data_IF_028405131674
#
_entry.id   IF_028405131674
#
_cell.length_a   1.000
_cell.length_b   1.000
_cell.length_c   1.000
_cell.angle_alpha   90.00
_cell.angle_beta   90.00
_cell.angle_gamma   90.00
#
_symmetry.space_group_name_H-M   'P 1'
#
loop_
_entity.id
_entity.type
_entity.pdbx_description
1 polymer ?
#
# COMPACT_ATOMS: atom_id res chain seq x y z
N UNK A 1 -18.83 -6.93 -21.89
CA UNK A 1 -20.57 -5.99 -21.09
C UNK A 1 -21.34 -6.12 -22.33
N UNK A 2 -22.12 -6.83 -22.24
CA UNK A 2 -23.19 -6.30 -23.44
C UNK A 2 -23.76 -4.95 -22.78
N UNK A 3 -25.10 -4.46 -24.12
CA UNK A 3 -26.11 -3.28 -23.82
C UNK A 3 -26.94 -3.22 -22.27
N UNK A 4 -27.30 -4.25 -22.04
CA UNK A 4 -28.31 -4.28 -21.02
C UNK A 4 -27.34 -4.36 -19.59
N UNK A 5 -26.67 -5.04 -19.71
CA UNK A 5 -25.69 -5.18 -18.62
C UNK A 5 -25.04 -3.98 -18.01
N UNK A 6 -24.71 -3.29 -19.13
CA UNK A 6 -24.47 -1.89 -19.33
C UNK A 6 -25.37 -0.78 -18.66
N UNK A 7 -26.65 -0.85 -19.55
CA UNK A 7 -27.83 0.12 -18.99
C UNK A 7 -27.86 -0.50 -17.30
N UNK A 8 -28.23 -1.78 -17.10
CA UNK A 8 -28.20 -1.86 -15.34
C UNK A 8 -27.43 -1.29 -14.43
N UNK A 9 -26.10 -1.36 -14.88
CA UNK A 9 -25.01 -1.10 -13.83
C UNK A 9 -25.17 0.79 -14.17
N UNK A 10 -25.69 0.97 -14.87
CA UNK A 10 -25.85 2.64 -15.30
C UNK A 10 -26.62 2.74 -14.18
N UNK A 11 -27.73 2.66 -14.26
CA UNK A 11 -28.91 2.37 -13.80
C UNK A 11 -28.52 2.79 -12.02
N UNK A 12 -27.94 1.62 -11.76
CA UNK A 12 -27.32 1.60 -10.14
C UNK A 12 -26.73 2.37 -9.96
N UNK A 13 -25.78 2.93 -10.84
CA UNK A 13 -24.48 4.11 -10.35
C UNK A 13 -25.60 5.56 -10.32
N UNK A 14 -26.22 5.78 -10.96
CA UNK A 14 -27.29 6.87 -11.05
C UNK A 14 -27.45 6.86 -10.18
N UNK A 15 -28.79 5.98 -9.78
CA UNK A 15 -29.54 5.89 -8.12
C UNK A 15 -28.51 6.12 -7.03
N UNK A 16 -27.22 5.75 -7.44
CA UNK A 16 -26.25 5.92 -5.82
C UNK A 16 -26.16 7.69 -6.30
N UNK A 17 -25.37 8.24 -7.48
CA UNK A 17 -25.15 9.55 -7.45
C UNK A 17 -26.39 10.24 -7.11
N UNK A 18 -27.69 10.12 -7.08
CA UNK A 18 -28.74 11.26 -6.77
C UNK A 18 -28.85 10.48 -5.61
N UNK A 19 -28.51 10.13 -4.66
CA UNK A 19 -28.54 10.25 -3.12
C UNK A 19 -27.20 9.97 -2.12
N UNK A 20 -26.21 9.72 -2.81
CA UNK A 20 -25.39 9.94 -1.75
C UNK A 20 -24.64 11.45 -1.75
N UNK A 21 -24.48 11.36 -0.52
CA UNK A 21 -23.37 12.79 -0.36
C UNK A 21 -22.05 12.64 -0.43
N UNK A 22 -21.40 13.26 -1.75
CA UNK A 22 -19.87 12.81 -2.27
C UNK A 22 -19.22 14.49 -1.85
N UNK A 23 -18.51 13.91 -0.58
CA UNK A 23 -17.70 15.31 -0.03
C UNK A 23 -16.75 15.73 -0.96
N UNK A 24 -16.25 16.63 -1.26
CA UNK A 24 -15.33 17.10 -2.32
C UNK A 24 -14.05 17.70 -1.85
N UNK A 25 -13.19 16.93 -2.72
CA UNK A 25 -11.81 17.20 -1.97
C UNK A 25 -11.31 18.31 -1.79
N UNK A 26 -10.75 18.99 -0.97
CA UNK A 26 -10.20 20.54 -0.50
C UNK A 26 -9.48 20.76 -2.06
N UNK A 27 -10.00 22.32 -1.46
CA UNK A 27 -9.88 23.52 -2.75
C UNK A 27 -10.16 23.02 -4.44
N UNK A 28 -11.70 22.20 -4.37
CA UNK A 28 -11.99 21.62 -5.57
C UNK A 28 -12.11 21.97 -6.58
N UNK A 29 -12.52 23.68 -6.44
CA UNK A 29 -12.47 24.35 -7.64
C UNK A 29 -11.14 24.44 -8.18
N UNK A 30 -10.02 24.37 -7.59
CA UNK A 30 -8.52 24.49 -8.35
C UNK A 30 -8.55 22.59 -8.62
N UNK A 31 -9.24 21.84 -9.06
CA UNK A 31 -8.77 20.89 -10.02
C UNK A 31 -9.36 20.34 -11.09
N UNK A 32 -8.40 19.59 -11.83
CA UNK A 32 -8.87 19.41 -12.99
C UNK A 32 -9.41 18.10 -12.38
N UNK A 33 -10.95 17.86 -13.03
CA UNK A 33 -11.71 16.69 -12.73
C UNK A 33 -11.81 15.85 -14.33
N UNK A 34 -11.35 14.73 -14.18
CA UNK A 34 -11.72 13.40 -15.06
C UNK A 34 -12.85 12.29 -14.98
N UNK A 35 -13.39 12.03 -16.32
CA UNK A 35 -14.17 10.60 -16.11
C UNK A 35 -14.09 9.88 -17.16
N UNK A 36 -13.94 8.95 -16.87
CA UNK A 36 -14.42 7.51 -17.87
C UNK A 36 -15.87 7.15 -17.66
N UNK A 37 -16.32 7.30 -18.95
CA UNK A 37 -17.63 6.77 -19.46
C UNK A 37 -17.65 5.36 -19.15
N UNK A 38 -19.07 4.63 -19.00
CA UNK A 38 -19.17 3.32 -19.83
C UNK A 38 -19.39 2.86 -20.86
N UNK A 39 -18.84 1.82 -21.68
CA UNK A 39 -18.12 1.67 -22.85
C UNK A 39 -17.92 2.74 -24.29
N UNK A 40 -17.64 3.56 -23.46
CA UNK A 40 -16.83 4.80 -23.88
C UNK A 40 -15.11 4.14 -24.01
N UNK A 41 -14.66 4.47 -24.78
CA UNK A 41 -12.99 5.13 -24.85
C UNK A 41 -12.46 6.38 -24.88
N UNK A 42 -11.56 6.08 -23.54
CA UNK A 42 -10.94 7.53 -23.34
C UNK A 42 -11.54 7.85 -21.92
N UNK A 43 -10.38 8.81 -21.57
CA UNK A 43 -11.37 10.10 -20.61
C UNK A 43 -11.75 11.08 -21.01
N UNK A 44 -12.93 11.43 -20.39
CA UNK A 44 -13.43 13.17 -20.54
C UNK A 44 -12.15 13.89 -19.31
N UNK A 45 -11.48 14.99 -19.66
CA UNK A 45 -10.43 15.53 -18.87
C UNK A 45 -10.90 17.12 -19.35
N UNK A 46 -9.88 17.79 -18.82
CA UNK A 46 -9.81 19.05 -18.67
C UNK A 46 -11.19 19.55 -17.80
N UNK A 47 -12.04 19.30 -17.21
CA UNK A 47 -12.94 20.03 -16.32
C UNK A 47 -13.14 20.12 -14.64
N UNK A 48 -13.55 21.41 -14.88
CA UNK A 48 -13.25 22.06 -13.29
C UNK A 48 -14.97 22.22 -13.46
N UNK A 49 -15.04 22.56 -11.51
CA UNK A 49 -16.38 22.96 -11.14
C UNK A 49 -16.37 24.37 -10.14
N UNK A 50 -16.97 25.26 -10.00
CA UNK A 50 -17.23 25.96 -9.15
C UNK A 50 -18.03 25.74 -8.01
N UNK A 51 -19.10 25.13 -8.17
CA UNK A 51 -19.94 24.70 -7.41
C UNK A 51 -20.03 23.47 -6.99
N UNK A 52 -20.47 22.87 -5.61
CA UNK A 52 -20.98 21.59 -5.37
C UNK A 52 -22.03 21.18 -6.44
N UNK A 53 -22.85 21.82 -6.50
CA UNK A 53 -24.15 21.12 -7.07
C UNK A 53 -23.93 20.98 -8.73
N UNK A 54 -22.81 21.54 -9.08
CA UNK A 54 -23.07 22.21 -11.12
C UNK A 54 -21.70 20.37 -11.13
N UNK A 55 -21.29 20.32 -10.44
CA UNK A 55 -20.36 18.70 -10.17
C UNK A 55 -21.53 17.49 -9.97
N UNK A 56 -22.32 17.82 -9.08
CA UNK A 56 -23.15 16.62 -8.42
C UNK A 56 -23.94 16.82 -9.85
N UNK A 57 -24.69 17.64 -10.56
CA UNK A 57 -26.05 17.72 -11.61
C UNK A 57 -25.00 17.01 -12.43
N UNK A 58 -23.39 17.17 -12.86
CA UNK A 58 -22.72 16.56 -13.91
C UNK A 58 -22.59 14.76 -14.27
N UNK A 59 -22.53 14.25 -12.46
CA UNK A 59 -22.42 13.32 -12.37
C UNK A 59 -23.63 12.09 -12.41
N UNK A 60 -24.69 12.73 -12.23
CA UNK A 60 -25.96 12.21 -12.17
C UNK A 60 -26.28 11.99 -13.84
N UNK A 61 -26.45 12.82 -14.36
CA UNK A 61 -26.11 13.08 -16.00
C UNK A 61 -25.30 11.84 -16.72
N UNK A 62 -24.12 12.29 -16.47
CA UNK A 62 -23.53 11.55 -17.54
C UNK A 62 -23.29 10.16 -16.81
N UNK A 63 -23.28 9.77 -15.14
CA UNK A 63 -22.99 8.45 -14.91
C UNK A 63 -22.15 7.97 -15.25
N UNK A 64 -20.84 8.47 -14.72
CA UNK A 64 -19.69 8.12 -15.15
C UNK A 64 -19.18 6.69 -14.39
N UNK A 65 -18.59 5.43 -15.33
CA UNK A 65 -17.99 4.44 -14.61
C UNK A 65 -16.97 4.59 -13.41
N UNK A 66 -16.06 6.17 -14.25
CA UNK A 66 -14.94 5.93 -12.63
C UNK A 66 -14.85 7.73 -12.74
N UNK A 67 -14.30 8.30 -11.54
CA UNK A 67 -14.10 9.75 -11.77
C UNK A 67 -13.10 10.02 -10.94
N UNK A 68 -11.98 10.64 -11.19
CA UNK A 68 -11.03 11.41 -10.81
C UNK A 68 -10.70 12.96 -10.81
N UNK A 69 -9.41 12.94 -9.93
CA UNK A 69 -9.38 14.02 -9.65
C UNK A 69 -8.08 14.77 -9.86
N UNK A 70 -7.52 16.00 -10.00
CA UNK A 70 -5.65 15.82 -9.75
C UNK A 70 -5.33 15.93 -8.28
N UNK A 71 -4.14 15.48 -8.32
CA UNK A 71 -3.45 15.72 -6.91
C UNK A 71 -3.31 17.38 -6.88
N UNK A 72 -2.77 17.69 -7.76
CA UNK A 72 -2.26 19.26 -7.96
C UNK A 72 -3.54 20.37 -8.20
N UNK A 73 -3.10 21.55 -7.92
CA UNK A 73 -3.98 22.34 -7.81
C UNK A 73 -3.42 22.91 -8.77
N UNK A 74 -4.41 24.01 -9.77
CA UNK A 74 -4.10 24.93 -10.50
C UNK A 74 -4.69 26.00 -10.64
N UNK A 75 -4.19 26.72 -11.18
CA UNK A 75 -5.21 28.59 -11.26
C UNK A 75 -6.11 28.53 -12.09
N UNK A 76 -6.40 27.68 -13.39
CA UNK A 76 -7.03 27.51 -14.87
C UNK A 76 -6.99 25.51 -15.18
N UNK A 77 -7.80 25.12 -13.92
CA UNK A 77 -7.51 23.62 -14.31
C UNK A 77 -8.78 23.01 -15.51
N UNK A 78 -8.82 24.12 -16.27
CA UNK A 78 -9.99 24.02 -17.30
C UNK A 78 -8.97 23.77 -18.32
N UNK A 79 -7.91 24.40 -18.80
CA UNK A 79 -7.23 24.26 -19.68
C UNK A 79 -6.62 23.11 -19.93
N UNK A 80 -6.16 23.22 -21.33
CA UNK A 80 -6.12 21.58 -22.32
C UNK A 80 -4.55 21.48 -22.16
N UNK A 81 -3.61 22.27 -21.75
CA UNK A 81 -2.03 21.98 -21.61
C UNK A 81 -1.82 22.45 -20.30
N UNK A 82 -0.51 21.74 -19.81
CA UNK A 82 -0.44 21.91 -18.48
C UNK A 82 0.33 23.19 -18.33
N UNK A 83 0.97 23.39 -19.27
CA UNK A 83 1.65 25.24 -18.75
C UNK A 83 0.58 26.02 -18.58
N UNK A 84 -0.23 25.95 -19.41
CA UNK A 84 -1.74 27.23 -19.35
C UNK A 84 -2.49 26.72 -18.05
N UNK A 85 -2.61 25.92 -17.51
CA UNK A 85 -2.97 25.75 -15.75
C UNK A 85 -2.65 26.45 -14.92
N UNK A 86 -1.18 27.03 -15.19
CA UNK A 86 -0.48 27.42 -14.10
C UNK A 86 -0.66 26.75 -12.61
N UNK A 87 0.48 25.55 -12.39
CA UNK A 87 0.56 24.50 -11.27
C UNK A 87 0.50 25.85 -10.09
N UNK A 88 0.15 25.17 -9.27
CA UNK A 88 -0.25 25.94 -7.48
C UNK A 88 0.41 24.80 -6.50
N UNK A 89 0.77 23.21 -7.07
CA UNK A 89 1.50 22.67 -5.71
C UNK A 89 0.31 21.33 -6.08
N UNK A 90 0.83 20.46 -5.27
CA UNK A 90 0.30 19.12 -5.51
C UNK A 90 0.38 18.16 -3.98
N UNK A 91 -0.70 17.51 -3.67
CA UNK A 91 -0.86 16.21 -2.38
C UNK A 91 0.26 16.37 -2.83
N UNK A 92 0.53 15.16 -2.04
CA UNK A 92 1.74 13.58 -2.18
C UNK A 92 0.46 12.49 -1.59
N UNK A 93 0.93 11.44 -2.63
CA UNK A 93 0.17 10.64 -3.09
C UNK A 93 0.43 9.32 -3.38
N UNK A 94 0.08 8.19 -2.16
CA UNK A 94 0.73 7.03 -1.97
C UNK A 94 -0.64 6.25 -2.60
N UNK A 95 -0.26 5.40 -3.72
CA UNK A 95 -0.95 4.38 -4.16
C UNK A 95 -0.42 2.63 -3.81
N UNK A 96 -1.33 2.01 -3.48
CA UNK A 96 -0.47 0.45 -3.39
C UNK A 96 -1.60 0.13 -4.15
N UNK A 97 -1.01 -0.98 -4.95
CA UNK A 97 -2.32 -1.93 -5.42
C UNK A 97 -1.53 -3.07 -5.78
N UNK A 98 -2.55 -4.52 -5.32
CA UNK A 98 -2.16 -6.07 -5.36
C UNK A 98 -1.19 -6.41 -6.44
N UNK A 99 -1.49 -5.75 -7.81
CA UNK A 99 -0.81 -6.09 -9.03
C UNK A 99 0.52 -6.21 -9.10
N UNK A 100 0.98 -4.91 -7.57
CA UNK A 100 2.71 -4.59 -7.63
C UNK A 100 3.24 -5.37 -6.72
N UNK A 101 2.39 -6.42 -5.78
CA UNK A 101 3.08 -7.23 -4.33
C UNK A 101 3.25 -8.25 -5.27
N UNK A 102 4.71 -9.19 -5.31
CA UNK A 102 5.24 -10.23 -5.86
C UNK A 102 4.48 -11.28 -5.39
N UNK A 103 4.14 -12.13 -6.32
CA UNK A 103 3.26 -13.66 -6.35
C UNK A 103 1.79 -13.17 -6.19
N UNK A 104 1.32 -11.84 -6.44
CA UNK A 104 -0.17 -11.77 -6.16
C UNK A 104 -0.89 -12.39 -6.85
N UNK A 105 -0.35 -13.08 -8.68
CA UNK A 105 -1.27 -13.79 -9.78
C UNK A 105 -1.57 -15.35 -8.94
N UNK A 106 -1.10 -15.67 -7.83
CA UNK A 106 -0.99 -17.21 -7.31
C UNK A 106 -2.21 -16.68 -5.99
N UNK A 107 -2.20 -15.98 -5.86
CA UNK A 107 -3.10 -15.21 -4.95
C UNK A 107 -4.57 -15.32 -5.13
N UNK A 108 -5.43 -15.81 -3.96
CA UNK A 108 -7.14 -15.48 -4.15
C UNK A 108 -7.30 -13.46 -4.09
N UNK A 109 -8.63 -13.01 -4.53
CA UNK A 109 -8.86 -11.90 -4.51
C UNK A 109 -8.35 -11.02 -2.85
N UNK A 110 -9.18 -12.22 -2.00
CA UNK A 110 -9.02 -11.98 -0.53
C UNK A 110 -7.87 -11.41 0.20
N UNK A 111 -6.50 -12.39 -0.17
CA UNK A 111 -5.04 -12.88 0.19
C UNK A 111 -4.78 -11.76 -0.32
N UNK A 112 -5.32 -11.54 -1.23
CA UNK A 112 -4.42 -10.01 -2.47
C UNK A 112 -4.29 -8.95 -1.60
N UNK A 113 -6.03 -8.57 -1.49
CA UNK A 113 -6.58 -7.25 -0.18
C UNK A 113 -6.14 -7.46 0.55
N UNK A 114 -5.46 -8.18 1.39
CA UNK A 114 -5.53 -8.37 3.69
C UNK A 114 -3.33 -7.92 2.89
N UNK A 115 -2.65 -8.38 2.37
CA UNK A 115 -1.75 -8.04 1.71
C UNK A 115 -1.43 -6.94 1.43
N UNK A 116 -1.66 -6.15 0.66
CA UNK A 116 -2.06 -4.90 0.23
C UNK A 116 -2.06 -3.95 1.54
N UNK A 117 -3.29 -4.40 2.08
CA UNK A 117 -3.53 -3.29 3.38
C UNK A 117 -1.89 -3.54 4.35
N UNK A 118 -1.74 -4.76 4.87
CA UNK A 118 -0.68 -5.24 5.48
C UNK A 118 0.65 -3.92 5.56
N UNK A 119 0.82 -4.31 4.34
CA UNK A 119 1.84 -3.32 3.02
C UNK A 119 1.60 -1.57 3.54
N UNK A 120 0.04 -1.62 3.48
CA UNK A 120 -0.38 -0.14 3.39
C UNK A 120 -0.28 0.48 5.22
N UNK A 121 -0.59 -0.46 6.04
CA UNK A 121 -0.80 -0.23 7.34
C UNK A 121 0.77 -0.14 7.80
N UNK A 122 1.83 -0.39 7.03
CA UNK A 122 3.32 -0.34 7.08
C UNK A 122 3.67 1.35 6.78
N UNK A 123 3.38 1.57 5.46
CA UNK A 123 3.42 3.18 5.02
C UNK A 123 3.17 3.81 5.85
N UNK A 124 1.68 3.67 6.20
CA UNK A 124 1.20 5.37 6.99
C UNK A 124 1.81 4.66 8.64
N UNK A 125 1.93 3.56 9.41
CA UNK A 125 2.31 3.60 10.49
C UNK A 125 3.84 3.93 10.68
N UNK A 126 4.32 3.24 10.06
CA UNK A 126 5.87 3.36 10.11
C UNK A 126 6.63 4.23 9.38
N UNK A 127 6.50 4.37 8.69
CA UNK A 127 6.78 5.84 7.91
C UNK A 127 6.04 7.16 7.23
N UNK A 128 5.01 7.19 7.34
CA UNK A 128 4.68 8.61 7.47
C UNK A 128 4.28 9.03 8.64
N UNK A 129 3.77 8.58 9.29
CA UNK A 129 3.45 9.05 10.77
C UNK A 129 5.02 9.03 12.03
N UNK A 130 5.82 7.99 11.91
CA UNK A 130 6.71 7.69 12.92
C UNK A 130 7.83 8.18 11.97
N UNK A 131 8.65 8.13 10.96
CA UNK A 131 9.88 8.47 10.28
C UNK A 131 9.60 9.96 9.75
N UNK A 132 8.77 10.53 8.93
CA UNK A 132 8.62 12.02 8.48
C UNK A 132 7.10 12.23 9.41
N UNK A 133 6.90 12.19 10.54
CA UNK A 133 6.26 12.87 11.43
C UNK A 133 5.22 13.89 11.11
N UNK A 134 4.02 12.96 10.14
CA UNK A 134 3.00 13.86 9.77
C UNK A 134 1.62 13.40 10.55
N UNK A 135 0.97 14.33 10.94
CA UNK A 135 -0.23 14.32 11.68
C UNK A 135 -1.33 13.45 11.31
N UNK A 136 -1.96 12.77 12.26
CA UNK A 136 -3.45 12.04 11.66
C UNK A 136 -4.23 12.90 10.86
N UNK A 137 -4.71 14.23 11.23
CA UNK A 137 -5.01 14.57 10.38
C UNK A 137 -4.98 15.38 9.06
N UNK A 138 -3.20 15.10 8.84
CA UNK A 138 -2.92 15.36 7.62
C UNK A 138 -2.75 14.29 6.63
N UNK A 139 -3.22 12.88 6.72
CA UNK A 139 -3.66 11.78 6.17
C UNK A 139 -4.39 11.17 6.01
N UNK A 140 -5.15 11.02 4.62
CA UNK A 140 -6.11 10.96 4.43
C UNK A 140 -6.11 9.50 4.06
N UNK A 141 -6.96 8.66 4.29
CA UNK A 141 -6.60 7.23 3.89
C UNK A 141 -8.29 6.76 2.83
N UNK A 142 -7.80 5.53 1.70
CA UNK A 142 -8.71 5.51 1.05
C UNK A 142 -8.75 3.86 0.54
N UNK A 143 -9.84 3.33 0.42
CA UNK A 143 -9.73 1.79 -0.34
C UNK A 143 -9.91 2.48 -2.25
N UNK A 144 -9.42 1.69 -2.60
CA UNK A 144 -8.90 2.50 -4.04
C UNK A 144 -10.55 2.00 -4.63
N UNK A 145 -11.40 1.04 -4.17
CA UNK A 145 -12.91 0.61 -5.03
C UNK A 145 -12.31 -0.57 -5.99
N UNK A 146 -11.30 -1.04 -5.97
CA UNK A 146 -10.44 -2.25 -6.38
C UNK A 146 -9.59 -3.01 -5.84
N UNK A 147 -8.45 -2.72 -5.99
CA UNK A 147 -7.37 -3.96 -5.32
C UNK A 147 -6.41 -3.03 -4.53
N UNK A 148 -6.34 -1.93 -4.35
CA UNK A 148 -5.39 -1.12 -3.96
C UNK A 148 -5.94 0.02 -2.70
N UNK A 149 -5.02 0.51 -1.81
CA UNK A 149 -5.26 1.55 -0.88
C UNK A 149 -4.57 2.86 -1.70
N UNK A 150 -4.98 3.76 -1.41
CA UNK A 150 -4.77 5.10 -1.82
C UNK A 150 -4.13 5.98 0.07
N UNK A 151 -2.86 6.63 -0.13
CA UNK A 151 -2.92 7.61 1.21
C UNK A 151 -2.66 8.82 0.11
N UNK A 152 -3.35 10.33 0.34
CA UNK A 152 -3.27 11.50 0.44
C UNK A 152 -2.56 12.17 1.44
N UNK A 153 -1.54 12.68 1.52
CA UNK A 153 -0.89 13.52 2.19
C UNK A 153 -1.23 15.28 2.09
N UNK A 154 -2.26 15.51 2.59
CA UNK A 154 -2.51 17.01 2.42
C UNK A 154 -2.14 18.18 3.60
N UNK A 155 -0.58 18.46 3.27
CA UNK A 155 0.29 19.12 4.50
C UNK A 155 0.66 20.06 3.30
N UNK A 156 1.00 21.51 3.83
CA UNK A 156 1.84 22.62 3.51
C UNK A 156 3.15 22.40 3.13
N UNK A 157 3.83 21.18 4.11
CA UNK A 157 5.28 20.61 3.94
C UNK A 157 5.54 20.27 2.35
N UNK A 158 4.16 19.49 1.74
CA UNK A 158 4.36 18.66 0.61
C UNK A 158 3.99 19.11 -0.83
N UNK A 159 3.33 20.72 -0.48
CA UNK A 159 2.66 21.14 -1.91
C UNK A 159 3.69 21.35 -3.07
N UNK A 160 4.79 21.95 -2.72
CA UNK A 160 5.83 22.29 -3.39
C UNK A 160 6.86 21.24 -3.74
N UNK A 161 7.11 20.26 -3.54
CA UNK A 161 7.59 18.94 -3.57
C UNK A 161 7.81 19.00 -5.30
N UNK A 162 9.13 19.01 -6.10
CA UNK A 162 8.48 18.32 -7.53
C UNK A 162 8.93 17.15 -6.98
N UNK A 163 8.82 16.53 -8.35
CA UNK A 163 8.86 14.91 -8.22
C UNK A 163 10.56 14.28 -8.44
N UNK A 164 11.80 15.23 -8.17
CA UNK A 164 13.06 14.65 -7.40
C UNK A 164 12.95 14.51 -6.25
N UNK A 165 12.34 15.47 -5.38
CA UNK A 165 11.89 15.28 -3.86
C UNK A 165 11.22 13.87 -3.42
N UNK A 166 10.39 13.93 -4.42
CA UNK A 166 8.97 13.21 -4.18
C UNK A 166 10.04 11.91 -4.31
N UNK A 167 11.13 11.79 -5.54
CA UNK A 167 11.46 10.39 -5.97
C UNK A 167 12.39 10.14 -4.06
N UNK A 168 13.37 10.63 -3.63
CA UNK A 168 14.21 10.85 -2.47
C UNK A 168 12.97 10.14 -1.39
N UNK A 169 11.76 10.53 -1.19
CA UNK A 169 10.82 9.71 -0.30
C UNK A 169 10.14 8.73 -0.51
N UNK A 170 10.27 8.22 -2.00
CA UNK A 170 9.81 6.82 -2.43
C UNK A 170 10.88 6.22 -2.16
N UNK A 171 12.45 6.42 -2.35
CA UNK A 171 13.59 5.72 -1.89
C UNK A 171 13.81 5.28 -0.29
N UNK A 172 13.55 6.18 0.23
CA UNK A 172 13.72 6.34 1.66
C UNK A 172 12.45 5.33 1.84
N UNK A 173 11.49 5.07 1.65
CA UNK A 173 10.30 4.12 1.79
C UNK A 173 10.44 2.81 1.48
N UNK A 174 11.02 2.59 0.35
CA UNK A 174 11.69 1.60 -0.32
C UNK A 174 12.49 1.02 0.27
N UNK A 175 13.61 1.48 0.58
CA UNK A 175 14.83 1.58 1.46
C UNK A 175 16.05 1.33 0.12
N UNK A 176 15.98 2.17 -0.91
CA UNK A 176 16.64 2.12 -1.72
C UNK A 176 18.18 2.88 -2.17
N UNK A 177 19.05 2.20 -2.32
CA UNK A 177 20.54 2.43 -1.33
C UNK A 177 20.98 2.71 -0.58
N UNK A 178 20.27 2.11 0.74
CA UNK A 178 20.66 1.69 1.81
C UNK A 178 22.10 1.44 2.04
N UNK A 179 22.68 2.22 2.67
CA UNK A 179 24.21 2.19 2.87
C UNK A 179 24.25 1.52 4.68
N UNK A 180 24.52 0.39 4.40
CA UNK A 180 25.08 -0.58 5.30
C UNK A 180 26.31 -0.18 6.59
N UNK A 181 27.22 0.03 5.84
CA UNK A 181 28.28 0.44 6.49
C UNK A 181 27.90 1.89 7.66
N UNK A 182 27.28 2.71 7.17
CA UNK A 182 26.77 3.30 8.10
C UNK A 182 25.89 2.55 8.85
N UNK A 183 25.01 1.71 9.06
CA UNK A 183 24.07 1.35 9.75
C UNK A 183 24.84 0.84 10.91
N UNK A 184 25.81 -0.34 10.38
CA UNK A 184 26.30 -1.36 11.04
C UNK A 184 28.31 -0.82 11.00
N UNK A 185 28.69 0.14 12.54
CA UNK A 185 29.60 0.40 12.28
C UNK A 185 30.76 -0.30 12.58
N UNK A 186 32.35 -0.58 13.01
CA UNK A 186 33.32 -0.93 13.64
C UNK A 186 33.67 0.08 14.06
N UNK A 187 33.89 -0.25 15.47
CA UNK A 187 34.68 0.91 16.22
C UNK A 187 35.88 0.02 16.45
N UNK A 188 36.46 1.07 17.16
CA UNK A 188 37.97 0.37 17.51
C UNK A 188 37.36 0.45 19.29
N UNK A 189 37.66 0.03 19.81
CA UNK A 189 37.59 -0.09 21.21
C UNK A 189 38.63 0.04 22.20
N UNK A 190 39.62 -0.48 21.57
CA UNK A 190 41.05 -0.66 22.33
C UNK A 190 42.40 -1.13 21.41
N UNK A 191 43.36 -0.75 22.04
CA UNK A 191 44.78 -0.94 21.17
C UNK A 191 45.36 -1.58 22.24
N UNK A 192 45.49 -2.92 21.81
CA UNK A 192 46.53 -3.79 22.32
C UNK A 192 48.40 -3.82 22.13
N UNK A 193 49.12 -3.33 22.62
CA UNK A 193 50.12 -3.63 22.21
C UNK A 193 51.11 -4.89 23.33
N UNK A 194 51.57 -5.15 21.88
CA UNK A 194 52.49 -6.56 21.92
C UNK A 194 53.58 -6.26 21.91
N UNK A 195 54.42 -5.33 22.70
CA UNK A 195 56.17 -5.14 22.39
C UNK A 195 56.65 -5.03 20.78
N UNK A 196 57.39 -4.91 20.71
CA UNK A 196 58.37 -4.39 19.15
C UNK A 196 57.55 -3.54 18.14
N UNK A 197 56.59 -2.36 19.18
CA UNK A 197 55.65 -1.57 18.35
C UNK A 197 54.10 -1.93 16.75
N UNK A 198 53.94 -3.72 17.50
CA UNK A 198 53.08 -3.86 17.02
C UNK A 198 51.80 -4.10 17.68
N UNK A 199 50.81 -2.93 17.57
CA UNK A 199 49.71 -3.15 17.98
C UNK A 199 48.65 -3.56 17.51
N UNK A 200 47.78 -4.69 18.13
CA UNK A 200 46.22 -5.11 17.47
C UNK A 200 45.28 -4.24 17.82
N UNK A 201 44.49 -3.66 16.93
CA UNK A 201 43.11 -2.85 17.13
C UNK A 201 42.34 -3.87 17.98
N UNK A 202 41.75 -3.75 18.50
CA UNK A 202 40.59 -4.58 19.19
C UNK A 202 38.96 -3.38 18.37
N UNK A 203 38.31 -4.23 17.39
CA UNK A 203 37.22 -3.80 17.00
C UNK A 203 35.97 -4.34 17.49
N UNK A 204 34.99 -3.42 17.97
CA UNK A 204 33.89 -3.82 18.26
C UNK A 204 32.69 -2.91 17.17
N UNK A 205 31.60 -4.73 16.48
CA UNK A 205 30.91 -3.98 15.76
C UNK A 205 29.80 -3.38 16.61
N UNK A 206 29.31 -2.22 16.09
CA UNK A 206 28.19 -1.05 16.68
C UNK A 206 27.17 -1.40 15.97
N UNK A 207 26.04 -1.59 16.30
CA UNK A 207 24.48 -2.14 15.56
C UNK A 207 23.79 -1.39 16.37
N UNK A 208 22.39 -0.56 15.55
CA UNK A 208 21.60 0.36 16.33
C UNK A 208 20.82 -0.43 17.08
N UNK A 209 20.33 0.63 18.03
CA UNK A 209 19.52 0.24 19.19
C UNK A 209 18.02 0.02 18.53
N UNK A 210 17.32 -0.68 18.75
CA UNK A 210 15.73 -1.38 18.32
C UNK A 210 14.93 -0.09 18.32
N UNK A 211 14.96 0.75 19.54
CA UNK A 211 14.79 2.28 19.66
C UNK A 211 15.14 3.14 19.01
N UNK A 212 15.53 3.07 18.18
CA UNK A 212 16.25 4.40 17.56
C UNK A 212 15.28 4.86 16.05
N UNK A 213 15.34 5.47 15.90
CA UNK A 213 14.27 6.12 14.81
C UNK A 213 14.92 5.61 13.64
N UNK A 214 13.50 6.00 12.37
CA UNK A 214 14.35 5.48 11.23
C UNK A 214 14.51 3.98 10.54
N UNK A 215 15.71 3.97 9.54
CA UNK A 215 15.95 2.73 9.39
C UNK A 215 17.21 2.20 10.28
N UNK A 216 17.43 2.99 11.05
CA UNK A 216 18.63 2.14 12.03
C UNK A 216 17.48 1.11 13.08
N UNK A 217 16.55 1.56 13.78
CA UNK A 217 16.11 0.89 14.77
C UNK A 217 14.83 0.04 14.14
N UNK A 218 14.78 0.43 12.68
CA UNK A 218 13.98 -0.41 11.83
C UNK A 218 14.34 -1.45 11.50
N UNK A 219 15.65 -1.46 11.26
CA UNK A 219 16.48 -2.78 10.77
C UNK A 219 16.60 -3.75 11.95
N UNK A 220 17.21 -3.15 13.34
CA UNK A 220 17.39 -3.76 14.44
C UNK A 220 16.00 -4.32 15.02
N UNK A 221 14.77 -3.75 15.23
CA UNK A 221 13.81 -4.19 15.48
C UNK A 221 13.40 -6.02 14.85
N UNK A 222 13.45 -5.85 13.13
CA UNK A 222 13.09 -6.98 12.12
C UNK A 222 14.26 -7.94 12.32
N UNK A 223 15.70 -7.51 12.70
CA UNK A 223 16.38 -8.61 13.31
C UNK A 223 16.60 -9.23 14.18
N UNK A 224 15.78 -8.30 15.56
CA UNK A 224 15.22 -8.81 17.09
C UNK A 224 14.47 -10.06 16.49
N UNK A 225 13.66 -9.68 15.75
CA UNK A 225 12.47 -10.29 15.45
C UNK A 225 12.35 -11.61 15.05
N UNK A 226 13.45 -12.17 13.35
CA UNK A 226 13.73 -12.85 13.74
C UNK A 226 14.69 -13.71 14.30
N UNK A 227 15.43 -13.18 15.38
CA UNK A 227 15.97 -14.05 16.48
C UNK A 227 14.72 -14.59 17.62
N UNK A 228 14.22 -14.12 17.73
CA UNK A 228 13.17 -14.21 18.71
C UNK A 228 12.00 -15.47 18.01
N UNK A 229 12.00 -15.05 16.47
CA UNK A 229 11.23 -16.77 16.25
C UNK A 229 11.73 -17.50 16.25
N UNK A 230 13.58 -17.54 15.77
CA UNK A 230 14.27 -18.77 15.89
C UNK A 230 14.53 -19.41 17.24
N UNK A 231 14.03 -18.61 18.35
CA UNK A 231 14.18 -19.43 19.65
C UNK A 231 13.25 -19.96 19.79
N UNK A 232 11.93 -19.41 19.51
CA UNK A 232 10.79 -20.20 19.62
C UNK A 232 10.24 -21.57 18.65
N UNK A 233 11.50 -21.45 17.97
CA UNK A 233 10.91 -23.11 17.16
C UNK A 233 11.59 -23.96 17.35
N UNK A 234 11.28 -25.15 16.80
CA UNK A 234 12.36 -26.34 17.45
C UNK A 234 13.14 -26.45 16.17
N UNK A 235 14.47 -27.44 16.67
CA UNK A 235 15.87 -27.23 15.86
C UNK A 235 15.80 -27.58 14.46
N UNK A 236 14.80 -27.97 13.71
CA UNK A 236 15.20 -28.61 12.50
C UNK A 236 14.51 -26.91 11.89
N UNK A 237 13.44 -27.02 11.78
CA UNK A 237 12.18 -25.48 11.69
C UNK A 237 13.27 -24.21 11.74
N UNK A 238 13.84 -24.52 12.96
CA UNK A 238 15.05 -22.73 13.38
C UNK A 238 15.92 -22.54 11.97
N UNK A 239 16.65 -24.06 11.76
CA UNK A 239 17.29 -24.54 10.79
C UNK A 239 17.14 -24.39 9.22
N UNK A 240 16.15 -24.73 9.34
CA UNK A 240 15.37 -24.65 8.06
C UNK A 240 15.49 -22.83 7.58
N UNK A 241 14.75 -22.56 8.38
CA UNK A 241 14.52 -21.04 8.42
C UNK A 241 15.68 -20.23 8.09
N UNK A 242 16.70 -20.31 8.70
CA UNK A 242 18.04 -19.78 9.11
C UNK A 242 18.79 -19.91 7.00
N UNK A 243 18.17 -21.38 7.08
CA UNK A 243 19.09 -21.90 5.56
C UNK A 243 18.10 -20.60 4.47
N UNK A 244 16.61 -20.57 4.80
CA UNK A 244 15.96 -19.53 3.49
C UNK A 244 16.70 -18.33 3.56
N UNK A 245 17.30 -17.61 4.78
CA UNK A 245 17.36 -16.59 4.69
C UNK A 245 19.46 -16.39 3.94
N UNK A 246 20.00 -17.85 3.61
CA UNK A 246 21.30 -17.93 2.74
C UNK A 246 22.08 -18.22 3.73
N UNK A 247 22.15 -18.46 4.78
CA UNK A 247 22.86 -18.71 6.36
C UNK A 247 22.94 -20.64 6.06
N UNK A 248 24.35 -20.80 5.68
CA UNK A 248 24.78 -22.57 5.89
C UNK A 248 24.24 -22.82 7.27
N UNK A 249 24.09 -24.47 7.14
CA UNK A 249 23.89 -25.06 7.87
C UNK A 249 24.55 -25.32 9.42
N UNK A 250 25.75 -25.12 9.53
CA UNK A 250 27.34 -25.12 10.25
C UNK A 250 27.34 -23.48 10.69
N UNK A 251 26.52 -22.88 10.00
CA UNK A 251 25.88 -20.93 10.70
C UNK A 251 25.18 -21.18 11.64
N UNK A 252 24.07 -22.01 10.92
CA UNK A 252 22.54 -22.06 11.00
C UNK A 252 22.70 -22.50 12.82
N UNK A 253 23.16 -23.72 13.20
CA UNK A 253 23.58 -24.53 14.42
C UNK A 253 24.27 -23.60 15.30
N UNK A 254 25.10 -22.90 15.27
CA UNK A 254 25.95 -21.86 15.42
C UNK A 254 25.10 -21.58 16.61
N UNK A 255 24.43 -20.66 15.49
CA UNK A 255 23.75 -19.08 15.89
C UNK A 255 22.22 -19.85 16.99
N UNK A 256 21.78 -20.97 17.08
CA UNK A 256 21.01 -21.03 17.55
C UNK A 256 21.29 -22.03 19.14
N UNK A 257 22.63 -22.50 18.95
CA UNK A 257 23.44 -22.76 20.19
C UNK A 257 23.89 -21.71 21.18
N UNK A 258 24.25 -20.58 20.67
CA UNK A 258 24.62 -18.92 21.11
C UNK A 258 22.95 -18.34 21.30
N UNK A 259 22.15 -18.40 20.90
CA UNK A 259 20.96 -17.65 21.24
C UNK A 259 20.71 -17.83 22.93
N UNK A 260 20.92 -16.62 23.49
CA UNK A 260 20.23 -16.38 24.95
C UNK A 260 19.73 -15.25 25.18
N UNK A 261 18.51 -15.57 26.75
CA UNK A 261 17.99 -13.99 26.72
C UNK A 261 18.74 -12.92 27.22
N UNK A 262 19.76 -13.29 27.81
CA UNK A 262 20.79 -12.40 27.84
C UNK A 262 21.65 -11.40 26.79
N UNK A 263 21.78 -12.66 25.64
CA UNK A 263 22.73 -11.84 24.15
C UNK A 263 21.58 -11.28 23.58
N UNK A 264 20.10 -11.56 23.42
CA UNK A 264 18.88 -10.86 22.92
C UNK A 264 18.83 -9.66 23.78
N UNK A 265 18.74 -9.40 24.82
CA UNK A 265 18.89 -7.81 25.66
C UNK A 265 19.69 -7.21 25.50
N UNK A 266 21.46 -7.21 25.87
CA UNK A 266 22.43 -7.03 24.81
C UNK A 266 22.57 -6.62 23.60
N UNK A 267 21.90 -7.54 22.58
CA UNK A 267 21.51 -6.41 21.21
C UNK A 267 20.64 -5.55 21.07
N UNK A 268 19.70 -5.49 21.48
CA UNK A 268 18.46 -4.87 22.08
C UNK A 268 19.27 -3.51 22.48
N UNK A 269 20.70 -3.66 23.72
CA UNK A 269 21.20 -2.03 23.67
C UNK A 269 21.99 -1.66 22.22
N UNK A 270 22.40 -2.99 21.75
CA UNK A 270 22.96 -2.04 20.54
C UNK A 270 24.33 -2.77 20.62
N UNK A 271 24.70 -3.89 21.69
CA UNK A 271 26.01 -4.45 22.23
C UNK A 271 25.76 -6.00 20.92
N UNK A 272 26.80 -6.40 20.29
CA UNK A 272 27.01 -7.69 19.73
C UNK A 272 28.15 -8.46 20.25
N UNK A 273 28.19 -9.33 21.09
CA UNK A 273 29.63 -10.25 20.89
C UNK A 273 30.66 -10.51 20.00
N UNK A 274 31.67 -10.14 20.38
CA UNK A 274 32.58 -10.10 19.10
C UNK A 274 33.02 -11.44 18.84
N UNK A 275 32.85 -12.47 19.68
CA UNK A 275 33.63 -13.88 18.98
C UNK A 275 32.39 -14.85 18.23
N UNK A 276 31.24 -14.03 18.34
CA UNK A 276 29.70 -14.82 18.74
C UNK A 276 29.33 -15.26 16.93
N UNK A 277 28.42 -16.14 16.74
CA UNK A 277 27.73 -16.47 15.57
C UNK A 277 27.00 -15.65 15.01
N UNK A 278 26.46 -15.02 15.90
CA UNK A 278 25.55 -13.57 16.11
C UNK A 278 26.29 -12.68 15.26
N UNK A 279 27.65 -12.14 15.58
CA UNK A 279 28.12 -11.12 14.98
C UNK A 279 28.22 -11.79 13.61
N UNK A 280 28.76 -13.06 13.03
CA UNK A 280 28.81 -13.26 11.41
C UNK A 280 27.05 -13.11 11.00
N UNK A 281 26.14 -13.56 11.52
CA UNK A 281 24.88 -13.22 11.05
C UNK A 281 24.45 -12.19 10.78
N UNK A 282 24.59 -10.73 11.98
CA UNK A 282 24.60 -9.83 11.39
C UNK A 282 25.60 -9.31 10.12
N UNK A 283 26.75 -9.42 9.90
CA UNK A 283 27.48 -8.96 9.05
C UNK A 283 27.05 -9.45 7.85
N UNK A 284 26.42 -10.65 7.35
CA UNK A 284 25.90 -11.28 6.29
C UNK A 284 24.96 -10.23 5.69
N UNK A 285 25.85 -10.10 4.15
CA UNK A 285 24.90 -9.37 3.63
C UNK A 285 23.35 -9.84 3.34
N UNK A 286 23.15 -11.21 3.42
CA UNK A 286 22.16 -11.88 2.96
C UNK A 286 20.86 -11.29 3.89
N UNK A 287 21.38 -11.27 5.21
CA UNK A 287 20.54 -10.98 6.35
C UNK A 287 20.18 -9.71 6.45
N UNK A 288 21.21 -8.51 6.15
CA UNK A 288 21.09 -6.95 5.78
C UNK A 288 20.19 -6.89 4.87
N UNK A 289 19.95 -8.14 3.61
CA UNK A 289 19.44 -7.65 2.48
C UNK A 289 17.72 -7.80 2.50
N UNK A 290 17.69 -9.24 3.44
CA UNK A 290 16.27 -9.61 3.66
C UNK A 290 15.67 -8.79 4.87
N UNK A 291 16.32 -7.85 5.97
CA UNK A 291 16.28 -7.33 7.00
C UNK A 291 15.33 -5.23 6.54
N UNK A 292 16.64 -5.07 5.12
CA UNK A 292 15.73 -4.13 4.84
C UNK A 292 14.75 -4.51 3.86
N UNK A 293 14.46 -6.02 2.87
CA UNK A 293 13.10 -5.63 2.21
C UNK A 293 12.12 -6.32 3.36
N UNK A 294 12.30 -7.26 4.06
CA UNK A 294 10.92 -7.12 5.22
C UNK A 294 11.21 -5.69 5.64
N UNK A 295 11.54 -4.28 5.88
CA UNK A 295 11.53 -3.18 6.72
C UNK A 295 10.94 -2.42 5.75
N UNK A 296 11.49 -2.47 4.46
CA UNK A 296 10.52 -1.74 2.99
C UNK A 296 9.34 -1.54 3.62
N UNK A 297 8.51 -0.72 2.76
CA UNK A 297 7.18 -0.16 2.08
C UNK A 297 7.24 -0.46 1.21
N UNK A 298 6.27 -0.36 0.75
CA UNK A 298 5.40 -0.67 -0.49
C UNK A 298 4.78 0.75 -1.29
N UNK A 299 4.97 1.36 -2.23
CA UNK A 299 4.33 2.44 -2.92
C UNK A 299 4.68 2.34 -4.51
N UNK A 300 3.85 2.68 -4.97
CA UNK A 300 3.48 2.71 -6.71
C UNK A 300 4.29 4.12 -7.02
N UNK A 301 5.85 4.17 -7.09
CA UNK A 301 7.07 5.27 -7.24
C UNK A 301 6.17 6.23 -8.57
N UNK A 302 6.10 5.84 -9.96
CA UNK A 302 5.41 6.46 -11.01
C UNK A 302 3.81 7.44 -10.55
N UNK A 303 2.95 6.71 -9.47
CA UNK A 303 2.27 7.87 -8.75
C UNK A 303 2.87 8.77 -7.88
N UNK A 304 3.65 8.18 -7.25
CA UNK A 304 4.16 9.22 -5.98
C UNK A 304 4.87 10.45 -6.53
N UNK A 305 5.65 9.59 -7.39
CA UNK A 305 6.70 11.09 -8.28
C UNK A 305 5.74 12.16 -9.08
N UNK A 306 4.24 11.88 -9.74
CA UNK A 306 3.89 12.88 -10.61
C UNK A 306 3.06 13.44 -10.41
N UNK A 307 3.58 15.10 -9.87
CA UNK A 307 3.01 16.15 -9.49
C UNK A 307 1.79 16.31 -10.03
N UNK A 308 1.61 15.72 -11.26
CA UNK A 308 0.11 16.13 -12.19
C UNK A 308 -0.72 15.15 -12.49
N UNK A 309 -0.70 13.88 -10.83
CA UNK A 309 -1.48 13.06 -11.18
C UNK A 309 -3.01 13.14 -11.35
N UNK A 310 -3.84 12.36 -12.10
CA UNK A 310 -5.11 11.86 -11.63
C UNK A 310 -5.53 11.03 -10.36
N UNK A 311 -6.25 10.86 -9.92
CA UNK A 311 -6.57 10.07 -8.59
C UNK A 311 -8.06 9.82 -8.35
N UNK A 312 -8.25 8.55 -8.27
CA UNK A 312 -9.67 8.27 -7.99
C UNK A 312 -10.71 9.24 -7.08
N UNK A 313 -11.65 9.88 -7.23
CA UNK A 313 -12.25 10.36 -6.13
C UNK A 313 -12.62 9.84 -5.33
N UNK A 314 -12.66 9.92 -3.84
CA UNK A 314 -13.64 9.72 -2.75
C UNK A 314 -15.14 9.22 -2.91
N UNK A 315 -15.41 8.15 -2.15
CA UNK A 315 -16.48 8.42 -2.27
C UNK A 315 -17.41 8.11 -3.62
N UNK A 316 -16.78 8.33 -4.71
CA UNK A 316 -17.11 7.63 -6.12
C UNK A 316 -17.25 6.33 -5.96
N UNK A 317 -17.85 5.50 -7.36
CA UNK A 317 -17.74 4.48 -7.44
C UNK A 317 -16.44 3.59 -8.36
N UNK A 318 -16.37 2.21 -8.34
CA UNK A 318 -15.47 1.53 -9.19
C UNK A 318 -16.14 0.75 -10.24
N UNK A 319 -16.05 1.09 -11.43
CA UNK A 319 -16.74 0.63 -12.69
C UNK A 319 -17.02 -0.53 -12.99
N UNK A 320 -15.28 -1.15 -12.37
CA UNK A 320 -14.91 -2.72 -12.35
C UNK A 320 -15.79 -3.45 -11.38
N UNK A 321 -16.13 -3.08 -10.32
CA UNK A 321 -16.37 -4.10 -9.12
C UNK A 321 -17.74 -3.58 -8.21
N UNK A 322 -18.28 -2.50 -8.89
CA UNK A 322 -19.20 -1.59 -7.88
C UNK A 322 -19.02 -1.08 -6.26
N UNK A 323 -17.86 -0.99 -5.92
CA UNK A 323 -17.35 -0.40 -4.76
C UNK A 323 -17.32 0.46 -4.81
N UNK A 324 -17.16 1.09 -3.50
CA UNK A 324 -17.19 2.56 -3.38
C UNK A 324 -15.61 2.70 -2.99
N UNK A 325 -15.32 3.96 -3.41
CA UNK A 325 -13.83 4.36 -2.88
C UNK A 325 -13.88 4.69 -1.50
N UNK A 326 -13.60 4.10 -0.24
CA UNK A 326 -13.86 4.27 0.94
C UNK A 326 -12.64 4.82 1.51
N UNK A 327 -13.55 5.86 2.08
CA UNK A 327 -12.26 6.65 3.44
C UNK A 327 -12.25 5.75 4.60
N UNK A 328 -11.27 5.78 5.21
CA UNK A 328 -10.49 5.08 6.18
C UNK A 328 -10.30 5.43 7.16
N UNK A 329 -10.91 5.61 8.08
CA UNK A 329 -10.40 5.95 10.04
C UNK A 329 -8.58 5.32 9.83
N UNK A 330 -7.77 6.29 10.84
CA UNK A 330 -6.64 5.47 10.59
C UNK A 330 -6.60 4.74 12.03
N UNK A 331 -7.71 4.86 12.95
CA UNK A 331 -7.95 3.76 13.82
C UNK A 331 -8.37 2.73 13.90
N UNK A 332 -9.42 2.85 12.51
CA UNK A 332 -9.88 1.46 12.38
C UNK A 332 -9.28 0.44 10.78
N UNK A 333 -7.98 1.06 10.44
CA UNK A 333 -7.75 0.81 8.81
C UNK A 333 -7.16 -0.73 9.39
N UNK A 334 -6.97 -1.35 10.38
CA UNK A 334 -6.73 -2.56 10.82
C UNK A 334 -7.71 -3.44 10.95
N UNK A 335 -9.01 -2.80 10.64
CA UNK A 335 -10.03 -3.88 11.25
C UNK A 335 -10.84 -3.38 9.70
N UNK A 336 -10.85 -2.55 8.86
CA UNK A 336 -11.37 -2.35 7.48
C UNK A 336 -11.03 -3.75 6.69
N UNK A 337 -12.68 -4.17 6.15
CA UNK A 337 -12.59 -5.36 5.31
C UNK A 337 -13.12 -4.37 3.90
N UNK A 338 -12.32 -4.17 3.04
CA UNK A 338 -13.25 -4.26 1.21
C UNK A 338 -14.16 -4.50 1.43
N UNK A 339 -14.31 -5.57 1.50
CA UNK A 339 -15.16 -6.90 0.37
C UNK A 339 -16.22 -7.20 1.34
N UNK A 340 -16.80 -5.88 2.74
CA UNK A 340 -17.75 -5.85 3.51
C UNK A 340 -18.48 -4.28 3.59
N UNK A 341 -16.99 -3.51 3.82
CA UNK A 341 -17.16 -1.93 4.52
C UNK A 341 -17.07 -0.97 3.28
N UNK A 342 -17.14 -1.40 1.92
CA UNK A 342 -16.79 -0.77 0.36
C UNK A 342 -17.78 -1.28 -0.50
N UNK A 343 -18.43 -2.25 -0.02
CA UNK A 343 -19.81 -2.77 -0.72
C UNK A 343 -21.33 -2.10 0.02
N UNK A 344 -21.58 -1.02 -1.05
CA UNK A 344 -23.08 -0.19 -0.88
C UNK A 344 -24.33 -1.03 -1.51
N UNK A 345 -23.41 -1.91 -2.45
CA UNK A 345 -25.28 -2.28 -2.82
C UNK A 345 -26.02 -3.17 -2.06
N UNK A 346 -27.36 -3.30 -1.98
CA UNK A 346 -28.28 -4.18 -1.23
C UNK A 346 -27.94 -6.24 -2.07
N UNK A 347 -28.84 -6.35 -1.19
CA UNK A 347 -29.23 -7.70 -1.53
C UNK A 347 -30.20 -8.57 -1.88
N UNK A 348 -31.52 -7.36 -3.08
CA UNK A 348 -32.10 -7.60 -4.23
C UNK A 348 -31.57 -8.65 -5.01
N UNK A 349 -32.04 -9.64 -5.44
CA UNK A 349 -31.95 -10.61 -6.45
C UNK A 349 -31.96 -10.13 -7.77
N UNK A 350 -30.95 -10.63 -8.32
CA UNK A 350 -30.98 -10.23 -10.07
C UNK A 350 -30.71 -11.37 -10.96
N UNK A 351 -31.46 -11.94 -11.67
CA UNK A 351 -31.26 -12.62 -12.79
C UNK A 351 -29.95 -12.61 -13.56
N UNK A 352 -29.17 -13.57 -13.47
CA UNK A 352 -27.98 -13.15 -14.01
C UNK A 352 -27.42 -14.22 -15.10
N UNK A 353 -26.58 -14.38 -16.38
CA UNK A 353 -26.30 -15.32 -16.94
C UNK A 353 -24.31 -15.48 -16.80
N UNK A 354 -23.79 -16.05 -15.59
CA UNK A 354 -22.51 -16.64 -15.60
C UNK A 354 -21.62 -17.03 -16.56
N UNK A 355 -20.61 -16.64 -16.83
CA UNK A 355 -20.17 -16.70 -18.11
C UNK A 355 -18.63 -17.94 -18.13
N UNK A 356 -18.28 -18.28 -16.70
CA UNK A 356 -17.25 -18.65 -16.22
C UNK A 356 -17.13 -18.84 -14.58
N UNK A 357 -17.03 -20.48 -14.76
CA UNK A 357 -16.59 -20.50 -12.49
C UNK A 357 -16.32 -19.02 -11.91
N UNK A 358 -16.66 -19.09 -11.15
CA UNK A 358 -16.37 -17.65 -10.26
C UNK A 358 -16.07 -18.54 -8.35
N UNK A 359 -15.14 -17.87 -7.72
CA UNK A 359 -15.19 -18.13 -6.66
C UNK A 359 -14.60 -17.06 -5.83
N UNK A 360 -15.58 -16.77 -4.88
CA UNK A 360 -15.31 -15.07 -4.39
C UNK A 360 -15.86 -15.27 -3.09
N UNK A 361 -15.37 -14.24 -1.87
CA UNK A 361 -16.04 -14.37 -1.02
C UNK A 361 -16.08 -12.73 -0.69
N UNK A 362 -17.62 -11.92 -0.45
CA UNK A 362 -17.86 -11.02 -0.33
C UNK A 362 -19.28 -10.54 0.86
N UNK A 363 -18.98 -9.55 1.50
CA UNK A 363 -19.92 -9.66 3.06
C UNK A 363 -19.34 -11.28 3.75
N UNK A 364 -18.65 -11.62 3.45
CA UNK A 364 -18.38 -12.50 4.59
C UNK A 364 -19.55 -14.26 4.00
N UNK A 365 -19.73 -13.86 2.95
CA UNK A 365 -20.02 -15.20 2.44
C UNK A 365 -19.69 -15.63 1.06
N UNK A 366 -19.46 -16.80 0.84
CA UNK A 366 -18.69 -17.88 0.45
C UNK A 366 -19.46 -18.17 -1.03
N UNK A 367 -18.86 -17.48 -2.08
CA UNK A 367 -19.84 -17.90 -3.36
C UNK A 367 -19.05 -18.93 -4.60
N UNK A 368 -19.80 -20.10 -4.50
CA UNK A 368 -18.89 -21.17 -6.08
C UNK A 368 -19.80 -20.98 -6.67
N UNK A 369 -19.69 -20.34 -7.60
CA UNK A 369 -20.59 -20.65 -9.15
C UNK A 369 -20.20 -20.98 -10.39
N UNK A 370 -21.18 -21.43 -11.00
CA UNK A 370 -20.73 -22.38 -12.29
C UNK A 370 -20.85 -21.57 -13.70
N UNK A 371 -20.87 -21.93 -14.62
CA UNK A 371 -21.08 -21.47 -16.01
C UNK A 371 -23.06 -21.80 -15.61
N UNK A 372 -23.75 -20.83 -15.67
CA UNK A 372 -25.11 -20.99 -16.14
C UNK A 372 -26.23 -19.78 -15.97
N UNK A 373 -27.31 -20.16 -15.58
CA UNK A 373 -28.42 -18.82 -15.15
C UNK A 373 -28.04 -19.06 -13.55
N UNK A 374 -28.32 -17.97 -12.79
CA UNK A 374 -28.52 -17.93 -11.67
C UNK A 374 -29.42 -16.65 -11.06
N UNK A 375 -29.80 -16.77 -10.10
CA UNK A 375 -30.22 -15.61 -9.10
C UNK A 375 -29.26 -15.16 -7.96
N UNK A 376 -28.95 -13.61 -8.13
CA UNK A 376 -27.63 -13.58 -7.36
C UNK A 376 -28.15 -12.42 -6.30
N UNK A 377 -27.45 -11.72 -5.63
CA UNK A 377 -27.58 -10.65 -4.77
C UNK A 377 -26.88 -9.22 -5.17
N UNK A 378 -27.62 -8.22 -5.70
CA UNK A 378 -27.38 -6.75 -6.63
C UNK A 378 -26.37 -6.60 -6.32
N UNK A 379 -25.29 -6.84 -5.17
CA UNK A 379 -24.16 -6.36 -4.74
C UNK A 379 -22.89 -7.25 -5.90
N UNK A 380 -23.11 -8.49 -5.50
CA UNK A 380 -22.57 -9.50 -6.36
C UNK A 380 -23.02 -9.11 -7.70
N UNK A 381 -23.90 -9.37 -8.31
CA UNK A 381 -24.28 -9.23 -9.30
C UNK A 381 -23.61 -7.89 -10.18
N UNK A 382 -23.65 -7.03 -9.97
CA UNK A 382 -22.92 -6.28 -10.34
C UNK A 382 -21.03 -5.54 -10.14
N UNK A 383 -21.13 -6.77 -9.24
CA UNK A 383 -19.05 -7.02 -8.91
C UNK A 383 -18.32 -7.94 -10.34
N UNK A 384 -19.58 -9.03 -10.45
CA UNK A 384 -19.62 -10.16 -11.50
C UNK A 384 -19.76 -9.63 -12.94
N UNK A 385 -20.90 -8.85 -13.49
CA UNK A 385 -21.14 -8.45 -14.46
C UNK A 385 -19.58 -6.95 -14.83
N UNK A 386 -19.70 -6.13 -13.70
CA UNK A 386 -18.08 -5.27 -14.09
C UNK A 386 -16.99 -6.10 -14.47
N UNK A 387 -16.23 -6.98 -14.14
CA UNK A 387 -15.78 -7.87 -13.97
C UNK A 387 -15.92 -8.49 -15.38
N UNK A 388 -16.76 -8.64 -15.95
CA UNK A 388 -17.40 -9.23 -17.01
C UNK A 388 -17.34 -10.94 -16.90
N UNK A 389 -17.71 -11.44 -15.84
CA UNK A 389 -17.98 -12.51 -15.35
C UNK A 389 -19.08 -13.01 -15.50
N UNK A 390 -20.47 -12.10 -15.60
CA UNK A 390 -21.60 -12.32 -16.14
C UNK A 390 -22.10 -11.53 -16.72
N UNK A 391 -23.55 -11.66 -17.00
CA UNK A 391 -24.40 -10.57 -17.91
C UNK A 391 -25.55 -10.99 -17.39
N UNK A 392 -26.37 -9.42 -17.56
CA UNK A 392 -28.07 -9.70 -16.90
C UNK A 392 -28.56 -10.54 -18.19
N UNK A 393 -29.35 -11.24 -17.56
CA UNK A 393 -30.61 -12.29 -18.22
C UNK A 393 -31.71 -12.26 -17.84
N UNK A 394 -32.57 -11.45 -18.92
CA UNK A 394 -33.81 -11.62 -19.35
C UNK A 394 -34.76 -10.65 -18.32
N UNK A 395 -35.36 -9.72 -18.73
CA UNK A 395 -36.54 -9.09 -18.23
C UNK A 395 -37.73 -10.27 -17.87
#
# INVERSE_FOLDING_TARGET
>A
MNKESTEFIKRKFKNYYENADIPLPDRFSRREYAFMLFREKGMIRHISFKKKQDFLSFIVDKTPAHIYYSSAYYKYPYKNTMDKKEWMGAELIFDLDADHIPGADKLSYEEALENVKTEFIKLVKDFLLNDFGFNTNELHLYFSGSRGYHCHVVSPRVLNLDSSARREIVDYIMGNDLRYDIIFKERIVDRISYGKGYQKRVKRLEIPRADEAGWRGRISKTLLGIINEIKNLDREDAITKLKSYGITQRMAEKVIDTISDEKINRIKEGMIDQSSALKKLFLKSALRKIAVSLSAGETDEPVTCDTKRLIRLPYSLHGKTGFQVKGINIDELKFFNPLRDAVIFGDKQVKVKIKQPVNVKIKDEHYKLNIGEDYLPEYLAIFLIGRGYAEIWGD
#
